data_IF_950935574290
#
_entry.id   IF_950935574290
#
_cell.length_a   1.000
_cell.length_b   1.000
_cell.length_c   1.000
_cell.angle_alpha   90.00
_cell.angle_beta   90.00
_cell.angle_gamma   90.00
#
_symmetry.space_group_name_H-M   'P 1'
#
loop_
_entity.id
_entity.type
_entity.pdbx_description
1 polymer ?
#
# COMPACT_ATOMS: atom_id res chain seq x y z
N UNK A 1 -22.43 -12.53 2.42
CA UNK A 1 -21.19 -11.75 2.87
C UNK A 1 -21.16 -10.95 3.94
N UNK A 2 -21.65 -10.71 4.86
CA UNK A 2 -21.98 -9.78 5.57
C UNK A 2 -20.68 -9.02 6.51
N UNK A 3 -20.43 -7.73 6.93
CA UNK A 3 -19.32 -7.89 7.66
C UNK A 3 -19.68 -6.69 8.52
N UNK A 4 -21.13 -6.59 8.96
CA UNK A 4 -21.73 -5.81 10.33
C UNK A 4 -22.40 -6.55 11.45
N UNK A 5 -22.15 -8.41 11.54
CA UNK A 5 -22.14 -8.74 12.21
C UNK A 5 -23.26 -9.48 12.51
N UNK A 6 -24.10 -9.22 11.10
CA UNK A 6 -25.81 -10.09 10.86
C UNK A 6 -25.81 -11.14 10.82
N UNK A 7 -25.40 -12.08 12.47
CA UNK A 7 -25.25 -13.44 12.25
C UNK A 7 -26.57 -14.23 11.46
N UNK A 8 -27.98 -13.33 11.97
CA UNK A 8 -28.71 -14.54 10.54
C UNK A 8 -28.63 -14.29 9.60
N UNK A 9 -27.89 -13.81 8.79
CA UNK A 9 -27.27 -13.25 7.58
C UNK A 9 -26.75 -14.46 6.86
N UNK A 10 -25.25 -14.71 7.88
CA UNK A 10 -24.36 -15.67 8.11
C UNK A 10 -25.05 -16.66 8.10
N UNK A 11 -25.61 -17.12 8.81
CA UNK A 11 -26.63 -18.55 9.27
C UNK A 11 -27.27 -18.88 8.19
N UNK A 12 -28.04 -18.77 6.86
CA UNK A 12 -28.73 -18.79 5.88
C UNK A 12 -27.49 -19.43 4.65
N UNK A 13 -25.97 -18.72 4.86
CA UNK A 13 -25.16 -18.75 3.93
C UNK A 13 -24.46 -20.46 5.19
N UNK A 14 -24.52 -20.12 5.98
CA UNK A 14 -23.70 -21.34 7.27
C UNK A 14 -24.69 -22.58 6.28
N UNK A 15 -26.00 -22.51 6.74
CA UNK A 15 -26.94 -23.53 6.52
C UNK A 15 -27.00 -24.22 5.30
N UNK A 16 -27.10 -23.23 4.14
CA UNK A 16 -27.05 -23.66 2.61
C UNK A 16 -25.72 -24.92 2.68
N UNK A 17 -24.86 -24.62 3.01
CA UNK A 17 -23.69 -24.96 2.55
C UNK A 17 -22.98 -26.14 3.61
N UNK A 18 -23.79 -26.70 4.41
CA UNK A 18 -23.28 -27.79 5.73
C UNK A 18 -24.59 -28.16 5.65
N UNK A 19 -25.88 -27.89 5.46
CA UNK A 19 -27.34 -28.25 5.51
C UNK A 19 -28.01 -28.71 4.57
N UNK A 20 -27.44 -27.73 3.22
CA UNK A 20 -28.15 -27.61 2.02
C UNK A 20 -29.92 -27.49 2.44
N UNK A 21 -29.52 -25.99 3.31
CA UNK A 21 -30.87 -25.50 3.31
C UNK A 21 -31.35 -24.35 2.57
N UNK A 22 -32.03 -24.45 1.42
CA UNK A 22 -32.26 -23.50 0.24
C UNK A 22 -33.23 -24.34 -0.55
N UNK A 23 -33.72 -23.73 -2.05
CA UNK A 23 -34.41 -24.11 -3.15
C UNK A 23 -33.58 -24.88 -3.45
N UNK A 24 -33.87 -26.53 -4.11
CA UNK A 24 -33.70 -27.51 -4.44
C UNK A 24 -33.32 -27.52 -6.03
N UNK A 25 -32.68 -27.64 -7.08
CA UNK A 25 -32.53 -27.18 -8.30
C UNK A 25 -31.66 -28.58 -8.91
N UNK A 26 -32.62 -29.17 -10.11
CA UNK A 26 -31.08 -29.64 -10.89
C UNK A 26 -31.01 -28.80 -12.51
N UNK A 27 -32.00 -27.68 -12.16
CA UNK A 27 -31.24 -26.26 -13.21
C UNK A 27 -30.96 -25.22 -12.15
N UNK A 28 -29.57 -25.15 -11.96
CA UNK A 28 -29.45 -23.64 -11.23
C UNK A 28 -29.67 -22.46 -12.12
N UNK A 29 -29.29 -22.61 -13.01
CA UNK A 29 -29.27 -21.11 -13.97
C UNK A 29 -30.83 -21.01 -14.54
N UNK A 30 -31.60 -22.50 -14.65
CA UNK A 30 -32.90 -21.90 -14.95
C UNK A 30 -33.81 -21.85 -13.79
N UNK A 31 -33.74 -22.34 -12.69
CA UNK A 31 -33.92 -21.32 -11.28
C UNK A 31 -33.20 -19.84 -11.09
N UNK A 32 -32.26 -19.87 -11.16
CA UNK A 32 -31.89 -18.15 -10.92
C UNK A 32 -32.36 -17.38 -12.15
N UNK A 33 -32.73 -17.68 -13.22
CA UNK A 33 -33.31 -16.87 -14.37
C UNK A 33 -35.07 -16.54 -13.91
N UNK A 34 -35.54 -17.98 -13.23
CA UNK A 34 -36.60 -17.91 -13.02
C UNK A 34 -37.19 -17.16 -11.54
N UNK A 35 -36.30 -16.86 -10.50
CA UNK A 35 -36.41 -15.98 -9.60
C UNK A 35 -36.08 -14.58 -9.76
N UNK A 36 -35.06 -14.22 -10.97
CA UNK A 36 -35.00 -13.08 -11.76
C UNK A 36 -36.24 -12.40 -12.06
N UNK A 37 -37.09 -12.68 -12.77
CA UNK A 37 -38.24 -12.64 -13.52
C UNK A 37 -39.27 -12.34 -12.52
N UNK A 38 -39.62 -13.39 -11.60
CA UNK A 38 -40.44 -13.71 -10.78
C UNK A 38 -40.32 -13.28 -9.13
N UNK A 39 -39.38 -12.08 -8.97
CA UNK A 39 -39.05 -11.51 -7.98
C UNK A 39 -38.54 -10.25 -8.20
N UNK A 40 -37.99 -9.33 -6.75
CA UNK A 40 -37.43 -8.67 -6.84
C UNK A 40 -35.90 -8.51 -6.53
N UNK A 41 -35.31 -9.97 -6.20
CA UNK A 41 -34.10 -10.44 -6.20
C UNK A 41 -33.13 -10.10 -7.23
N UNK A 42 -31.67 -9.63 -6.57
CA UNK A 42 -31.04 -9.28 -7.66
C UNK A 42 -29.37 -10.34 -6.93
N UNK A 43 -28.37 -10.32 -7.84
CA UNK A 43 -27.26 -11.20 -7.46
C UNK A 43 -26.65 -10.95 -6.14
N UNK A 44 -26.93 -9.64 -5.27
CA UNK A 44 -26.28 -9.15 -4.05
C UNK A 44 -27.98 -10.09 -3.03
N UNK A 45 -29.07 -10.27 -3.16
CA UNK A 45 -29.64 -10.40 -2.37
C UNK A 45 -30.45 -11.62 -2.68
N UNK A 46 -30.27 -12.70 -4.18
CA UNK A 46 -30.00 -13.87 -4.19
C UNK A 46 -30.19 -14.77 -2.98
N UNK A 47 -31.44 -15.68 -2.59
CA UNK A 47 -31.59 -16.12 -1.50
C UNK A 47 -30.63 -17.97 -1.73
N UNK A 48 -29.77 -18.71 -1.08
CA UNK A 48 -29.44 -20.05 -1.30
C UNK A 48 -30.21 -20.70 -2.77
N UNK A 49 -29.44 -21.27 -3.47
CA UNK A 49 -29.89 -22.50 -4.30
C UNK A 49 -29.24 -23.82 -4.15
N UNK A 50 -29.76 -24.71 -3.93
CA UNK A 50 -28.86 -26.13 -3.67
C UNK A 50 -29.32 -26.82 -4.72
N UNK A 51 -27.79 -27.59 -5.22
CA UNK A 51 -27.94 -28.08 -6.62
C UNK A 51 -28.27 -29.96 -5.71
N UNK A 52 -29.63 -30.27 -6.62
CA UNK A 52 -29.62 -31.92 -6.75
C UNK A 52 -29.27 -32.57 -7.31
N UNK A 53 -28.60 -33.99 -7.22
CA UNK A 53 -28.51 -34.82 -8.72
C UNK A 53 -29.76 -35.69 -8.89
N UNK A 54 -29.58 -36.02 -10.22
CA UNK A 54 -30.87 -36.90 -10.80
C UNK A 54 -31.52 -38.13 -9.74
N UNK A 55 -30.77 -38.40 -8.72
CA UNK A 55 -31.30 -39.50 -7.59
C UNK A 55 -31.82 -38.76 -6.56
N UNK A 56 -32.01 -37.31 -6.67
CA UNK A 56 -32.82 -36.12 -5.70
C UNK A 56 -32.05 -36.24 -4.68
N UNK A 57 -30.49 -36.02 -4.58
CA UNK A 57 -29.21 -36.48 -3.54
C UNK A 57 -28.90 -34.86 -3.90
N UNK A 58 -28.61 -34.14 -2.70
CA UNK A 58 -28.16 -32.71 -2.50
C UNK A 58 -26.62 -32.99 -2.75
N UNK A 59 -26.32 -32.09 -3.66
CA UNK A 59 -24.61 -32.29 -4.30
C UNK A 59 -23.73 -31.42 -3.78
N UNK A 60 -22.32 -31.34 -2.95
CA UNK A 60 -21.19 -30.70 -2.87
C UNK A 60 -21.55 -29.66 -0.95
N UNK A 61 -21.95 -30.12 -0.40
CA UNK A 61 -22.29 -29.96 1.20
C UNK A 61 -21.18 -30.40 1.91
N UNK A 62 -20.65 -29.47 2.47
CA UNK A 62 -19.83 -29.68 3.57
C UNK A 62 -19.96 -30.45 5.01
N UNK A 63 -18.98 -31.34 4.80
CA UNK A 63 -19.19 -32.73 5.75
C UNK A 63 -17.89 -32.73 6.80
N UNK A 64 -17.78 -33.45 7.49
CA UNK A 64 -17.00 -34.29 7.94
C UNK A 64 -15.57 -34.69 7.65
N UNK A 65 -14.03 -33.69 7.98
CA UNK A 65 -13.37 -34.33 7.25
C UNK A 65 -12.93 -33.37 6.55
N UNK A 66 -14.12 -32.13 5.62
CA UNK A 66 -13.81 -31.57 4.59
C UNK A 66 -12.19 -30.53 4.82
N UNK A 67 -12.06 -30.10 3.51
CA UNK A 67 -11.10 -28.93 3.26
C UNK A 67 -11.45 -27.85 2.70
N UNK A 68 -11.47 -26.63 3.64
CA UNK A 68 -12.64 -25.64 2.63
C UNK A 68 -11.61 -24.61 2.60
N UNK A 69 -11.71 -23.52 1.26
CA UNK A 69 -10.77 -22.53 0.90
C UNK A 69 -11.46 -21.53 0.50
N UNK A 70 -11.52 -20.39 1.68
CA UNK A 70 -11.79 -18.97 1.14
C UNK A 70 -11.01 -18.62 0.21
N UNK A 71 -11.30 -18.14 -0.79
CA UNK A 71 -10.37 -17.78 -1.92
C UNK A 71 -10.42 -16.11 -2.15
N UNK A 72 -11.24 -15.64 -0.86
CA UNK A 72 -11.49 -13.73 -1.16
C UNK A 72 -10.49 -13.31 -0.33
N UNK A 73 -9.00 -12.64 -1.08
CA UNK A 73 -8.28 -12.07 -0.92
C UNK A 73 -8.74 -10.99 0.00
N UNK A 74 -9.71 -10.04 0.26
CA UNK A 74 -10.08 -9.42 0.97
C UNK A 74 -11.09 -9.49 2.50
N UNK A 75 -10.71 -9.57 3.58
CA UNK A 75 -10.65 -9.71 4.35
C UNK A 75 -11.99 -9.44 5.26
N UNK A 76 -12.65 -7.97 5.10
CA UNK A 76 -13.68 -7.52 5.67
C UNK A 76 -15.28 -7.88 5.58
N UNK A 77 -15.03 -8.92 4.51
CA UNK A 77 -16.50 -9.60 4.25
C UNK A 77 -16.29 -10.80 4.38
N UNK A 78 -15.44 -11.67 4.70
CA UNK A 78 -14.95 -12.93 5.00
C UNK A 78 -15.16 -13.74 6.57
N UNK A 79 -14.83 -11.82 7.29
CA UNK A 79 -14.29 -12.61 8.84
C UNK A 79 -15.44 -13.42 9.37
N UNK A 80 -16.85 -12.56 9.56
CA UNK A 80 -17.60 -13.65 10.11
C UNK A 80 -18.32 -14.78 9.41
N UNK A 81 -18.09 -15.30 8.27
CA UNK A 81 -18.37 -16.30 7.86
C UNK A 81 -17.68 -17.02 8.18
N UNK A 82 -16.18 -16.76 7.91
CA UNK A 82 -14.60 -18.00 7.98
C UNK A 82 -15.17 -18.10 9.48
N UNK A 83 -15.42 -17.17 10.49
CA UNK A 83 -15.42 -17.67 12.27
C UNK A 83 -16.44 -18.62 12.38
N UNK A 84 -17.53 -18.69 11.60
CA UNK A 84 -18.78 -19.92 11.68
C UNK A 84 -18.27 -21.08 11.66
N UNK A 85 -17.11 -21.28 10.76
CA UNK A 85 -16.47 -22.54 10.52
C UNK A 85 -15.58 -23.38 11.51
N UNK A 86 -14.75 -21.89 12.41
CA UNK A 86 -13.54 -22.60 12.52
C UNK A 86 -13.50 -21.99 13.92
N UNK A 87 -14.04 -21.04 14.23
CA UNK A 87 -13.99 -20.39 15.48
C UNK A 87 -15.20 -20.09 16.43
N UNK A 88 -15.24 -20.91 17.18
CA UNK A 88 -16.83 -21.19 18.26
C UNK A 88 -16.31 -20.59 19.53
N UNK A 89 -17.44 -19.70 19.92
CA UNK A 89 -18.87 -19.59 20.04
C UNK A 89 -19.08 -19.32 19.14
N UNK A 90 -20.45 -18.91 17.77
CA UNK A 90 -20.71 -17.78 17.60
C UNK A 90 -22.40 -18.26 17.47
N UNK A 91 -23.20 -16.99 17.45
CA UNK A 91 -24.54 -16.97 17.29
C UNK A 91 -25.23 -17.99 16.27
N UNK A 92 -24.94 -19.18 15.76
CA UNK A 92 -25.46 -19.83 14.97
C UNK A 92 -25.42 -21.23 15.64
N UNK A 93 -27.09 -21.51 15.39
CA UNK A 93 -27.08 -22.96 16.35
C UNK A 93 -27.15 -24.08 15.44
N UNK A 94 -26.73 -24.13 14.44
CA UNK A 94 -26.60 -24.92 13.68
C UNK A 94 -25.58 -26.08 13.93
N UNK A 95 -25.33 -27.33 13.84
CA UNK A 95 -24.16 -28.36 13.77
C UNK A 95 -23.06 -27.92 12.77
N UNK A 96 -21.77 -27.76 13.22
CA UNK A 96 -20.69 -27.67 12.70
C UNK A 96 -19.91 -28.97 12.60
N UNK A 97 -19.76 -29.03 10.97
CA UNK A 97 -19.00 -30.41 10.99
C UNK A 97 -17.27 -30.05 11.34
N UNK A 98 -17.06 -31.05 12.29
CA UNK A 98 -16.05 -32.12 12.46
C UNK A 98 -15.01 -32.16 11.94
N UNK A 99 -13.48 -31.66 12.16
CA UNK A 99 -12.21 -31.70 11.58
C UNK A 99 -12.23 -31.01 10.47
N UNK A 100 -12.62 -29.83 10.06
CA UNK A 100 -12.57 -29.59 8.88
C UNK A 100 -11.09 -28.83 9.01
N UNK A 101 -10.38 -29.02 7.56
CA UNK A 101 -9.21 -28.10 7.88
C UNK A 101 -9.65 -26.87 6.81
N UNK A 102 -9.18 -25.94 7.33
CA UNK A 102 -9.73 -24.31 6.94
C UNK A 102 -8.64 -23.82 6.16
N UNK A 103 -8.61 -23.59 4.57
CA UNK A 103 -7.36 -22.29 4.42
C UNK A 103 -8.37 -20.71 4.26
N UNK A 104 -7.39 -19.89 3.82
CA UNK A 104 -7.70 -18.35 3.46
C UNK A 104 -7.29 -18.32 2.06
N UNK A 105 -7.38 -16.93 1.54
CA UNK A 105 -6.61 -16.38 0.34
C UNK A 105 -5.73 -15.57 1.29
N UNK A 106 -5.72 -14.56 1.93
CA UNK A 106 -4.70 -14.18 3.28
C UNK A 106 -5.46 -14.03 4.35
N UNK A 107 -4.67 -13.68 5.28
CA UNK A 107 -4.68 -13.48 6.41
C UNK A 107 -5.86 -12.99 6.83
N UNK A 108 -7.42 -13.19 7.65
CA UNK A 108 -8.29 -12.43 7.29
C UNK A 108 -8.40 -11.45 8.99
N UNK A 109 -8.28 -12.28 9.87
CA UNK A 109 -8.00 -11.31 11.10
C UNK A 109 -6.44 -12.11 11.91
N UNK A 110 -5.89 -11.65 12.50
CA UNK A 110 -4.26 -12.26 13.30
C UNK A 110 -4.75 -13.41 14.20
N UNK A 111 -6.49 -13.02 15.26
CA UNK A 111 -6.37 -14.05 15.81
C UNK A 111 -6.96 -15.21 15.65
N UNK A 112 -6.86 -15.56 14.03
CA UNK A 112 -8.16 -16.94 13.47
C UNK A 112 -6.61 -17.80 13.75
N UNK A 113 -7.16 -19.37 13.38
CA UNK A 113 -6.23 -20.30 13.53
C UNK A 113 -6.18 -21.11 12.26
N UNK A 114 -6.76 -20.24 11.19
CA UNK A 114 -6.56 -20.72 10.12
C UNK A 114 -5.19 -19.98 9.05
N UNK A 115 -4.92 -21.31 8.06
CA UNK A 115 -3.72 -21.38 7.08
C UNK A 115 -4.04 -20.08 5.65
N UNK A 116 -3.36 -18.61 6.16
CA UNK A 116 -3.15 -18.23 4.40
C UNK A 116 -2.47 -18.83 3.33
N UNK A 117 -3.00 -18.77 2.14
CA UNK A 117 -2.19 -19.29 1.10
C UNK A 117 -1.14 -17.73 0.96
N UNK A 118 -1.58 -16.90 1.32
CA UNK A 118 -1.01 -15.92 1.05
C UNK A 118 -0.53 -14.96 2.48
N UNK A 119 0.46 -15.47 3.21
CA UNK A 119 0.46 -14.58 4.34
C UNK A 119 0.59 -13.42 4.66
N UNK A 120 0.41 -12.47 5.53
CA UNK A 120 1.04 -11.02 5.59
C UNK A 120 2.70 -11.08 5.30
N UNK A 121 2.89 -9.74 4.18
CA UNK A 121 4.29 -9.88 4.53
C UNK A 121 4.43 -8.82 5.23
N UNK A 122 6.02 -8.74 6.24
CA UNK A 122 6.43 -7.79 7.13
C UNK A 122 7.41 -7.15 5.94
N UNK A 123 7.90 -5.49 6.23
CA UNK A 123 8.41 -5.01 5.50
C UNK A 123 9.87 -4.95 6.36
N UNK A 124 10.01 -5.98 6.81
CA UNK A 124 10.99 -5.84 8.36
C UNK A 124 12.61 -5.76 7.27
N UNK A 125 13.18 -4.87 8.55
CA UNK A 125 14.38 -4.37 7.87
C UNK A 125 14.51 -3.49 6.72
N UNK A 126 13.39 -2.57 7.15
CA UNK A 126 13.23 -0.98 6.16
C UNK A 126 14.52 -0.41 6.04
N UNK A 127 14.96 0.12 5.43
CA UNK A 127 15.49 1.77 5.60
C UNK A 127 15.68 1.79 6.73
N UNK A 128 14.91 2.91 6.94
CA UNK A 128 14.69 3.58 8.53
C UNK A 128 15.18 2.36 9.69
N UNK A 129 14.30 1.47 9.79
CA UNK A 129 14.35 0.34 10.98
C UNK A 129 16.27 -0.19 11.00
N UNK A 130 16.81 -0.74 9.65
CA UNK A 130 17.90 -1.02 9.74
C UNK A 130 19.24 0.19 10.17
N UNK A 131 18.96 1.22 9.82
CA UNK A 131 19.52 2.08 10.32
C UNK A 131 19.36 2.38 11.82
N UNK A 132 18.18 2.53 12.47
CA UNK A 132 17.99 2.11 13.67
C UNK A 132 18.69 1.38 14.49
N UNK A 133 18.76 0.17 14.35
CA UNK A 133 19.35 -0.49 14.79
C UNK A 133 20.66 -0.48 14.50
N UNK A 134 21.65 0.13 13.66
CA UNK A 134 22.85 0.72 13.88
C UNK A 134 23.18 1.51 13.76
N UNK A 135 22.15 2.63 15.23
CA UNK A 135 22.39 3.57 15.84
C UNK A 135 22.46 4.80 14.64
N UNK A 136 22.13 4.53 13.57
CA UNK A 136 22.16 5.62 12.74
C UNK A 136 21.50 6.98 12.44
N UNK A 137 21.64 7.83 13.44
CA UNK A 137 20.89 9.13 13.06
C UNK A 137 19.79 9.73 11.90
N UNK A 138 19.18 9.79 11.87
CA UNK A 138 18.18 9.63 10.69
C UNK A 138 16.89 11.08 10.86
N UNK A 139 16.70 11.78 9.21
CA UNK A 139 16.23 13.35 9.76
C UNK A 139 15.04 12.86 8.51
N UNK A 140 13.90 13.12 8.84
CA UNK A 140 12.64 13.26 7.41
C UNK A 140 12.22 14.77 7.76
N UNK A 141 12.07 14.83 6.66
CA UNK A 141 11.43 16.26 6.37
C UNK A 141 10.41 16.29 5.16
N UNK A 142 8.61 17.07 5.57
CA UNK A 142 7.94 16.98 4.84
C UNK A 142 7.17 18.05 5.26
N UNK A 143 6.34 18.28 3.75
CA UNK A 143 4.95 19.28 3.95
C UNK A 143 3.83 17.97 4.69
N UNK A 144 3.09 18.78 5.04
CA UNK A 144 1.79 18.33 5.15
C UNK A 144 1.22 17.19 4.40
N UNK A 145 0.96 17.56 2.90
CA UNK A 145 0.67 16.54 2.20
C UNK A 145 1.92 15.29 1.63
N UNK A 146 3.08 15.25 1.99
CA UNK A 146 3.62 14.34 1.82
C UNK A 146 4.54 13.76 3.20
N UNK A 147 3.68 14.21 4.13
CA UNK A 147 4.43 14.05 6.07
C UNK A 147 4.45 12.75 5.85
N UNK A 148 3.05 11.39 5.77
CA UNK A 148 2.68 9.95 5.93
C UNK A 148 3.74 9.48 4.78
N UNK A 149 3.89 9.94 3.81
CA UNK A 149 4.78 8.96 2.59
C UNK A 149 6.46 8.72 3.15
N UNK A 150 7.03 9.77 3.81
CA UNK A 150 8.69 9.79 4.70
C UNK A 150 8.46 9.57 5.87
N UNK A 151 7.19 8.73 6.50
CA UNK A 151 6.67 8.45 8.01
C UNK A 151 6.45 7.02 7.93
N UNK A 152 5.43 6.82 7.60
CA UNK A 152 4.42 5.24 7.75
C UNK A 152 4.88 4.88 6.53
N UNK A 153 4.76 5.01 5.26
CA UNK A 153 4.78 4.41 3.79
C UNK A 153 6.69 4.20 4.49
N UNK A 154 7.53 5.13 4.14
CA UNK A 154 8.70 4.62 4.34
C UNK A 154 9.18 3.83 5.44
N UNK A 155 8.28 3.32 6.55
CA UNK A 155 9.17 2.95 7.47
C UNK A 155 8.46 1.63 7.03
N UNK A 156 7.81 0.95 5.83
CA UNK A 156 7.39 -0.02 5.62
C UNK A 156 5.88 -0.27 6.27
N UNK A 157 5.11 1.00 6.55
CA UNK A 157 3.93 0.50 7.22
C UNK A 157 3.61 0.64 8.74
N UNK A 158 4.89 1.63 8.99
CA UNK A 158 4.61 1.46 10.73
C UNK A 158 4.84 2.56 11.12
N UNK A 159 3.80 3.11 11.83
CA UNK A 159 3.17 4.10 12.20
C UNK A 159 4.40 4.78 13.58
N UNK A 160 4.99 3.67 14.23
CA UNK A 160 5.80 3.95 15.38
C UNK A 160 7.07 4.70 14.82
N UNK A 161 7.58 5.93 15.64
CA UNK A 161 8.79 6.44 15.43
C UNK A 161 10.33 5.43 15.92
N UNK A 162 11.26 5.36 15.23
CA UNK A 162 12.36 4.90 15.51
C UNK A 162 13.00 5.25 16.04
N UNK A 163 13.68 4.91 17.03
CA UNK A 163 14.17 5.72 18.16
C UNK A 163 15.54 6.47 17.68
N UNK A 164 16.40 6.43 16.85
CA UNK A 164 17.32 7.34 15.67
C UNK A 164 16.72 8.29 15.09
N UNK A 165 15.30 7.90 14.64
CA UNK A 165 14.25 8.89 13.87
C UNK A 165 14.00 9.95 14.33
N UNK A 166 14.34 11.41 13.82
CA UNK A 166 13.62 12.60 14.22
C UNK A 166 12.61 12.93 12.62
N UNK A 167 11.60 13.47 12.85
CA UNK A 167 10.61 13.77 12.17
C UNK A 167 10.12 15.19 11.93
N UNK A 168 10.09 16.35 10.76
CA UNK A 168 9.66 17.57 10.79
C UNK A 168 9.03 17.73 10.05
N UNK A 169 7.67 18.05 10.52
CA UNK A 169 6.36 18.11 9.79
C UNK A 169 6.62 20.33 9.25
N UNK A 170 6.40 20.48 7.98
CA UNK A 170 6.42 21.41 7.55
C UNK A 170 4.75 22.00 7.03
N UNK A 171 3.86 22.63 7.52
CA UNK A 171 2.82 23.02 7.36
C UNK A 171 2.59 23.66 5.88
N UNK A 172 1.51 22.72 4.97
CA UNK A 172 1.25 22.90 3.76
C UNK A 172 0.44 24.29 3.42
N UNK A 173 0.56 25.32 2.78
CA UNK A 173 -0.71 26.03 2.92
C UNK A 173 -1.93 26.16 2.88
N UNK A 174 -2.78 26.93 3.79
CA UNK A 174 -4.09 26.57 3.52
C UNK A 174 -4.36 27.43 2.34
N UNK A 175 -4.66 26.88 1.29
CA UNK A 175 -5.48 27.41 0.40
C UNK A 175 -6.57 26.65 -0.28
N UNK A 176 -7.80 27.29 -0.69
CA UNK A 176 -8.96 26.74 -1.62
C UNK A 176 -8.51 25.95 -2.92
N UNK A 177 -7.21 26.18 -3.54
CA UNK A 177 -6.61 25.54 -4.52
C UNK A 177 -5.26 25.84 -4.36
N UNK A 178 -4.10 24.75 -4.42
CA UNK A 178 -2.49 24.93 -4.91
C UNK A 178 -2.29 25.67 -5.78
N UNK A 179 -3.30 25.84 -6.53
CA UNK A 179 -3.06 26.72 -7.88
C UNK A 179 -2.66 28.30 -7.56
N UNK A 180 -2.91 28.59 -6.35
CA UNK A 180 -2.96 30.26 -6.26
C UNK A 180 -1.63 30.09 -4.90
N UNK A 181 -0.65 28.95 -4.95
CA UNK A 181 0.44 28.73 -4.09
C UNK A 181 1.07 27.77 -4.73
N UNK A 182 1.38 27.79 -6.06
CA UNK A 182 1.78 26.66 -6.49
C UNK A 182 3.18 26.08 -6.07
N UNK A 183 4.26 27.04 -5.56
CA UNK A 183 5.14 26.80 -4.69
C UNK A 183 5.24 26.07 -3.54
N UNK A 184 3.80 25.84 -2.93
CA UNK A 184 3.68 25.21 -1.74
C UNK A 184 3.94 25.77 -0.38
N UNK A 185 4.73 24.59 0.34
CA UNK A 185 5.25 25.20 1.23
C UNK A 185 7.37 24.35 0.52
N UNK A 186 7.47 24.22 -0.66
CA UNK A 186 8.71 24.02 -1.15
C UNK A 186 10.44 24.78 -0.32
N UNK A 187 10.04 26.06 -0.21
CA UNK A 187 11.21 26.93 0.42
C UNK A 187 11.12 26.37 1.68
N UNK A 188 9.98 26.38 2.45
CA UNK A 188 9.84 26.09 3.96
C UNK A 188 11.03 24.91 4.23
N UNK A 189 10.34 24.09 3.52
CA UNK A 189 11.43 22.46 3.43
C UNK A 189 12.45 22.31 3.33
N UNK A 190 12.91 22.99 1.92
CA UNK A 190 14.40 23.55 2.13
C UNK A 190 15.12 23.91 2.49
N UNK A 191 14.28 25.53 3.29
CA UNK A 191 14.95 25.75 4.36
C UNK A 191 15.48 25.10 5.96
N UNK A 192 14.22 24.06 6.26
CA UNK A 192 14.35 23.24 7.21
C UNK A 192 15.24 21.97 7.20
N UNK A 193 15.77 21.90 5.45
CA UNK A 193 16.58 20.89 5.20
C UNK A 193 17.99 21.47 5.67
N UNK A 194 18.12 22.45 5.10
CA UNK A 194 19.49 22.92 5.10
C UNK A 194 19.99 23.60 6.91
N UNK A 195 18.57 23.55 7.76
CA UNK A 195 19.15 23.63 9.06
C UNK A 195 19.47 22.19 9.79
N UNK A 196 18.96 20.92 9.33
CA UNK A 196 19.26 20.01 9.42
C UNK A 196 20.40 19.60 9.44
N UNK A 197 20.85 20.03 8.12
CA UNK A 197 22.45 19.62 7.49
C UNK A 197 23.12 20.43 8.56
N UNK A 198 22.78 21.42 8.37
CA UNK A 198 23.98 22.31 9.32
C UNK A 198 23.76 21.95 10.87
N UNK A 199 23.11 21.43 11.60
CA UNK A 199 23.25 20.70 12.61
C UNK A 199 24.44 19.49 12.98
N UNK A 200 24.81 18.93 12.26
CA UNK A 200 25.50 17.57 11.58
C UNK A 200 24.92 16.77 12.75
N UNK A 201 23.90 16.58 13.03
CA UNK A 201 22.94 15.71 14.17
C UNK A 201 22.82 14.22 13.58
N UNK A 202 22.74 14.42 12.08
CA UNK A 202 22.06 13.33 11.50
C UNK A 202 22.59 12.85 10.75
N UNK A 203 23.04 11.56 10.12
CA UNK A 203 23.93 10.56 8.85
C UNK A 203 23.27 10.65 7.87
N UNK A 204 21.81 10.48 8.13
CA UNK A 204 20.73 10.56 6.69
C UNK A 204 19.82 11.60 7.05
N UNK A 205 19.30 12.28 5.92
CA UNK A 205 18.45 13.16 5.79
C UNK A 205 17.71 13.11 4.54
N UNK A 206 16.16 13.00 4.68
CA UNK A 206 15.63 12.49 3.46
C UNK A 206 14.25 13.59 3.53
N UNK A 207 14.63 14.44 2.13
CA UNK A 207 13.10 15.48 2.19
C UNK A 207 12.44 15.24 1.03
N UNK A 208 10.98 15.58 1.12
CA UNK A 208 10.22 15.09 -0.09
C UNK A 208 9.20 16.59 -0.60
N UNK A 209 9.77 16.98 -1.87
CA UNK A 209 9.31 18.46 -2.20
C UNK A 209 7.90 17.90 -3.09
N UNK A 210 6.93 18.05 -2.24
CA UNK A 210 5.69 18.02 -2.96
C UNK A 210 4.88 18.21 -4.12
N UNK A 211 5.23 19.89 -4.56
CA UNK A 211 4.96 20.90 -5.12
C UNK A 211 4.58 20.28 -6.44
N UNK A 212 5.41 19.76 -7.19
CA UNK A 212 5.19 19.00 -8.66
C UNK A 212 4.40 18.15 -8.70
N UNK A 213 3.89 17.54 -8.35
CA UNK A 213 2.88 16.31 -7.63
C UNK A 213 1.56 16.82 -7.51
N UNK A 214 1.56 17.65 -6.36
CA UNK A 214 0.29 17.68 -6.15
C UNK A 214 -0.38 18.94 -7.14
N UNK A 215 0.37 19.78 -8.06
CA UNK A 215 0.34 20.47 -8.71
C UNK A 215 -0.12 20.06 -10.28
N UNK A 216 0.91 19.03 -10.30
CA UNK A 216 0.23 17.92 -12.01
C UNK A 216 -0.99 17.53 -11.69
N UNK A 217 -1.17 17.06 -10.31
CA UNK A 217 -3.08 16.59 -10.37
C UNK A 217 -4.15 17.83 -10.52
N UNK A 218 -3.60 18.93 -10.44
CA UNK A 218 -5.04 19.75 -10.76
C UNK A 218 -5.03 20.09 -12.31
N UNK A 219 -4.37 19.59 -13.13
CA UNK A 219 -4.48 19.49 -14.50
C UNK A 219 -3.64 20.77 -14.66
N UNK A 220 -3.47 21.71 -14.39
CA UNK A 220 -3.03 22.96 -14.30
C UNK A 220 -1.27 23.42 -14.82
N UNK A 221 -1.27 23.09 -16.45
CA UNK A 221 -0.12 23.43 -17.02
C UNK A 221 1.25 24.50 -16.35
N UNK A 222 0.31 25.69 -15.98
CA UNK A 222 1.09 27.17 -15.75
C UNK A 222 1.31 26.59 -14.33
N UNK A 223 0.53 26.45 -13.61
CA UNK A 223 0.74 26.10 -12.33
C UNK A 223 2.10 25.21 -11.74
N UNK A 224 2.10 23.79 -12.76
CA UNK A 224 2.45 22.44 -12.33
C UNK A 224 4.47 23.28 -12.67
N UNK A 225 4.11 24.15 -14.09
CA UNK A 225 5.46 24.69 -14.47
C UNK A 225 6.15 25.25 -12.89
N UNK A 226 5.26 26.56 -12.47
CA UNK A 226 6.01 27.08 -11.06
C UNK A 226 6.73 26.39 -10.45
N UNK A 227 5.62 25.25 -10.10
CA UNK A 227 5.86 23.89 -8.93
C UNK A 227 7.00 23.46 -8.92
N UNK A 228 8.02 23.05 -10.19
CA UNK A 228 9.10 22.38 -10.79
C UNK A 228 9.98 23.69 -11.09
N UNK A 229 9.80 25.16 -11.16
CA UNK A 229 10.78 25.67 -10.93
C UNK A 229 10.92 26.11 -9.51
N UNK A 230 10.40 26.11 -8.64
CA UNK A 230 10.41 26.17 -7.43
C UNK A 230 11.03 25.15 -6.68
N UNK A 231 10.63 23.81 -7.16
CA UNK A 231 11.64 22.49 -6.51
C UNK A 231 12.79 22.61 -7.27
N UNK A 232 13.40 23.37 -8.59
CA UNK A 232 14.47 23.16 -8.88
C UNK A 232 15.31 24.22 -8.29
N UNK A 233 14.75 25.01 -7.89
CA UNK A 233 15.53 26.33 -6.88
C UNK A 233 15.68 25.92 -5.45
N UNK A 234 14.78 25.23 -5.09
CA UNK A 234 14.72 24.53 -3.51
C UNK A 234 15.99 23.27 -3.73
N UNK A 235 16.45 22.59 -4.62
CA UNK A 235 17.03 21.72 -5.06
C UNK A 235 18.64 22.34 -4.88
N UNK A 236 18.92 23.17 -5.23
CA UNK A 236 20.04 23.84 -5.84
C UNK A 236 20.28 24.38 -4.19
N UNK A 237 19.65 25.14 -3.42
CA UNK A 237 19.30 25.46 -2.62
C UNK A 237 20.28 24.37 -0.96
N UNK A 238 19.78 22.98 -1.50
CA UNK A 238 19.81 21.65 -0.53
C UNK A 238 21.20 21.35 -1.06
N UNK A 239 21.22 21.58 -2.41
CA UNK A 239 22.79 21.23 -2.57
C UNK A 239 23.69 21.61 -2.02
N UNK A 240 23.62 23.29 -2.20
CA UNK A 240 24.60 24.22 -1.84
C UNK A 240 24.99 23.74 -0.15
N UNK A 241 24.10 23.79 0.38
CA UNK A 241 23.64 23.39 2.20
C UNK A 241 25.04 21.56 1.55
N UNK A 242 24.40 20.97 1.40
CA UNK A 242 25.11 19.49 1.26
C UNK A 242 26.26 19.67 1.27
N UNK A 243 27.28 20.57 0.02
CA UNK A 243 28.76 21.18 -0.28
C UNK A 243 29.17 22.05 1.19
N UNK A 244 29.15 22.46 1.77
CA UNK A 244 29.22 23.13 3.07
C UNK A 244 29.06 21.94 4.68
N UNK A 245 28.20 21.40 4.49
CA UNK A 245 28.23 20.17 5.38
C UNK A 245 28.95 19.03 5.08
N UNK A 246 29.51 19.00 4.23
CA UNK A 246 29.89 17.50 3.79
C UNK A 246 28.92 16.10 3.81
N UNK A 247 28.05 16.57 3.27
CA UNK A 247 27.01 15.55 2.63
C UNK A 247 26.97 15.48 1.31
N UNK A 248 26.95 13.78 0.67
CA UNK A 248 26.49 13.50 -0.78
C UNK A 248 24.68 13.52 -0.67
N UNK A 249 24.59 14.44 -1.96
CA UNK A 249 23.55 14.64 -2.42
C UNK A 249 23.07 13.57 -3.10
N UNK A 250 21.73 12.49 -2.54
CA UNK A 250 21.37 11.73 -3.79
C UNK A 250 19.84 12.22 -4.23
N UNK A 251 19.44 12.81 -5.39
CA UNK A 251 18.23 12.75 -6.21
C UNK A 251 17.52 11.66 -6.92
N UNK A 252 16.34 11.62 -6.19
CA UNK A 252 14.92 10.71 -7.03
C UNK A 252 13.82 11.18 -6.79
N UNK A 253 12.63 10.36 -7.54
CA UNK A 253 11.56 10.71 -7.02
C UNK A 253 10.62 9.11 -6.87
N UNK A 254 9.62 9.14 -6.15
CA UNK A 254 8.48 8.04 -6.10
C UNK A 254 7.83 7.49 -7.22
N UNK A 255 7.30 8.31 -8.25
CA UNK A 255 7.04 8.40 -9.41
C UNK A 255 6.95 9.72 -10.52
N UNK A 256 5.76 9.39 -11.70
CA UNK A 256 5.94 10.51 -12.82
C UNK A 256 4.76 10.66 -12.65
N UNK A 257 4.55 12.32 -12.88
CA UNK A 257 3.44 13.08 -13.26
C UNK A 257 3.19 14.44 -14.09
N UNK A 258 4.00 15.17 -13.69
CA UNK A 258 4.06 16.63 -14.06
C UNK A 258 5.06 16.86 -15.51
N UNK A 259 5.85 15.52 -15.40
CA UNK A 259 6.26 15.57 -17.07
C UNK A 259 4.97 14.93 -18.25
N UNK A 260 4.30 14.35 -17.91
CA UNK A 260 3.02 14.47 -18.95
C UNK A 260 1.63 14.91 -18.68
N UNK A 261 1.70 16.20 -18.24
CA UNK A 261 0.29 17.05 -18.69
C UNK A 261 -0.39 17.10 -19.20
N UNK A 262 -0.70 16.37 -20.58
CA UNK A 262 -1.35 16.20 -21.85
C UNK A 262 -1.07 14.68 -22.50
N UNK A 263 -1.93 14.06 -22.27
CA UNK A 263 -2.23 12.95 -22.66
C UNK A 263 -1.92 12.45 -24.32
N UNK A 264 -1.89 11.20 -25.16
CA UNK A 264 -1.83 11.45 -26.73
C UNK A 264 -2.64 11.60 -27.28
N UNK A 265 -3.72 11.66 -26.58
CA UNK A 265 -5.20 11.95 -27.03
C UNK A 265 -5.73 13.37 -26.90
N UNK A 266 -4.96 14.16 -26.53
CA UNK A 266 -4.94 15.67 -26.10
C UNK A 266 -5.65 16.33 -24.96
N UNK A 267 -6.10 14.97 -24.32
CA UNK A 267 -6.61 15.13 -22.98
C UNK A 267 -6.04 15.43 -22.04
N UNK A 268 -6.17 16.34 -20.95
CA UNK A 268 -5.46 16.97 -19.78
C UNK A 268 -5.30 15.59 -18.91
N UNK A 269 -3.85 15.21 -18.58
CA UNK A 269 -4.24 14.37 -17.60
C UNK A 269 -3.46 14.66 -15.68
N UNK A 270 -4.50 14.44 -15.55
CA UNK A 270 -4.28 14.73 -13.94
C UNK A 270 -3.74 13.12 -13.07
N UNK A 271 -3.14 12.15 -13.63
CA UNK A 271 -3.13 10.85 -12.93
C UNK A 271 -1.74 10.70 -12.99
N UNK A 272 -0.79 10.19 -12.73
CA UNK A 272 0.47 8.92 -12.01
C UNK A 272 0.86 8.82 -13.42
N UNK A 273 2.26 8.61 -13.98
CA UNK A 273 2.42 8.04 -15.01
C UNK A 273 3.35 6.70 -14.74
N UNK A 274 3.72 6.04 -16.23
CA UNK A 274 4.58 5.06 -15.57
C UNK A 274 6.06 5.37 -16.34
N UNK A 275 6.42 6.58 -16.39
CA UNK A 275 7.52 7.25 -16.83
C UNK A 275 8.97 6.95 -15.80
N UNK A 276 10.31 6.75 -15.91
CA UNK A 276 10.92 6.26 -15.40
C UNK A 276 11.70 7.38 -15.03
N UNK A 277 11.74 7.31 -13.36
CA UNK A 277 12.58 8.27 -12.67
C UNK A 277 13.52 8.78 -12.50
N UNK A 278 14.26 9.95 -11.91
CA UNK A 278 15.67 10.18 -12.01
C UNK A 278 16.42 9.29 -11.03
N UNK A 279 17.49 9.31 -10.90
CA UNK A 279 17.92 8.77 -9.78
C UNK A 279 20.07 9.62 -10.21
N UNK A 280 19.90 10.01 -9.39
CA UNK A 280 21.39 10.83 -9.25
C UNK A 280 22.08 11.10 -8.17
N UNK A 281 23.57 10.43 -7.86
CA UNK A 281 24.21 10.44 -6.91
C UNK A 281 25.45 11.58 -7.47
N UNK A 282 25.09 12.85 -6.23
CA UNK A 282 26.27 13.75 -6.68
C UNK A 282 27.42 13.84 -5.85
N UNK A 283 28.41 12.69 -6.99
CA UNK A 283 29.95 12.68 -6.18
C UNK A 283 30.85 11.96 -6.99
N UNK A 284 31.66 12.61 -7.44
CA UNK A 284 32.43 12.76 -8.76
C UNK A 284 32.98 10.75 -8.49
N UNK A 285 33.73 10.49 -7.67
CA UNK A 285 33.99 9.10 -7.22
C UNK A 285 32.91 7.88 -6.96
N UNK A 286 32.16 8.38 -7.23
CA UNK A 286 31.17 7.14 -7.67
C UNK A 286 30.53 6.47 -9.02
N UNK A 287 30.19 6.01 -9.30
CA UNK A 287 29.83 4.84 -10.97
C UNK A 287 28.76 4.26 -10.97
N UNK A 288 27.60 4.54 -11.48
CA UNK A 288 26.46 3.83 -10.90
C UNK A 288 26.09 2.89 -12.12
N UNK A 289 25.72 2.02 -11.65
CA UNK A 289 25.06 0.87 -12.46
C UNK A 289 24.16 1.60 -13.56
N UNK A 290 23.67 1.03 -15.16
CA UNK A 290 23.02 1.48 -15.96
C UNK A 290 22.67 0.19 -16.68
N UNK A 291 21.28 -0.29 -16.12
CA UNK A 291 20.63 -1.66 -16.53
C UNK A 291 19.11 -0.97 -16.43
N UNK A 292 18.66 -1.96 -17.80
CA UNK A 292 16.56 -1.24 -18.02
C UNK A 292 16.38 -1.93 -16.64
N UNK A 293 16.88 -2.87 -16.15
CA UNK A 293 15.90 -3.70 -14.67
C UNK A 293 16.01 -3.07 -13.47
N UNK A 294 16.26 -1.73 -13.42
CA UNK A 294 16.81 -0.89 -12.13
C UNK A 294 15.38 -0.27 -11.61
N UNK A 295 15.15 -0.21 -10.39
CA UNK A 295 13.74 0.18 -9.62
C UNK A 295 14.33 0.85 -8.22
N UNK A 296 13.14 1.30 -7.59
CA UNK A 296 12.83 1.98 -6.86
C UNK A 296 13.59 1.07 -5.97
N UNK A 297 12.95 -0.01 -5.64
CA UNK A 297 13.71 -1.15 -4.69
C UNK A 297 15.44 -1.21 -4.69
N UNK A 298 16.43 -0.69 -5.19
CA UNK A 298 17.41 -0.54 -5.66
C UNK A 298 17.62 0.60 -4.49
N UNK A 299 17.31 1.47 -4.82
CA UNK A 299 17.49 2.67 -3.66
C UNK A 299 18.34 2.53 -2.20
N UNK A 300 17.41 1.97 -1.62
CA UNK A 300 17.68 1.54 -0.07
C UNK A 300 19.20 1.38 -0.06
N UNK A 301 19.59 0.10 -0.33
CA UNK A 301 20.71 -0.69 -0.81
C UNK A 301 21.67 0.16 -1.48
N UNK A 302 21.34 0.92 -2.59
CA UNK A 302 22.34 2.11 -2.60
C UNK A 302 22.76 2.83 -1.93
N UNK A 303 22.24 3.54 -0.83
CA UNK A 303 22.47 4.48 0.69
C UNK A 303 22.94 3.72 1.52
N UNK A 304 22.26 2.31 1.82
CA UNK A 304 23.47 1.71 2.32
C UNK A 304 24.75 0.93 1.94
N UNK A 305 24.66 1.18 0.89
CA UNK A 305 26.52 0.84 0.32
C UNK A 305 27.08 2.45 0.37
N UNK A 306 26.72 3.30 0.13
CA UNK A 306 27.00 4.43 -0.04
C UNK A 306 27.69 4.76 1.50
N UNK A 307 26.83 4.40 2.30
CA UNK A 307 26.84 4.70 4.19
C UNK A 307 28.10 3.56 4.41
N UNK A 308 28.21 2.97 4.00
CA UNK A 308 29.40 1.84 4.33
C UNK A 308 29.07 0.87 5.04
N UNK A 309 27.18 0.83 5.19
CA UNK A 309 26.46 -0.08 5.67
C UNK A 309 26.25 -1.62 5.02
N UNK A 310 26.27 -2.83 5.85
CA UNK A 310 25.70 -4.18 5.75
C UNK A 310 24.56 -3.93 4.56
N UNK A 311 24.10 -4.67 3.60
CA UNK A 311 22.60 -4.69 3.17
C UNK A 311 22.03 -5.95 4.13
N UNK A 312 20.74 -5.83 4.31
CA UNK A 312 20.45 -7.01 4.86
C UNK A 312 19.44 -7.96 3.74
N UNK A 313 19.50 -9.26 4.57
CA UNK A 313 18.73 -10.41 2.99
C UNK A 313 17.07 -9.89 2.85
N UNK A 314 16.87 -9.18 3.45
CA UNK A 314 15.09 -8.78 3.18
C UNK A 314 15.32 -7.56 2.33
N UNK A 315 16.43 -6.76 1.75
CA UNK A 315 16.01 -6.46 0.90
C UNK A 315 16.74 -7.08 -0.46
N UNK A 316 15.80 -7.70 -1.04
CA UNK A 316 15.71 -8.09 -2.82
C UNK A 316 16.48 -7.01 -3.78
N UNK A 317 16.66 -5.77 -3.43
CA UNK A 317 17.03 -4.80 -4.12
C UNK A 317 18.34 -4.99 -4.29
N UNK A 318 19.25 -4.51 -5.80
CA UNK A 318 20.71 -4.06 -5.41
C UNK A 318 21.11 -2.94 -5.08
N UNK A 319 22.53 -2.87 -4.75
CA UNK A 319 23.26 -1.18 -5.07
C UNK A 319 23.27 -1.07 -6.37
N UNK A 320 23.22 0.21 -6.54
CA UNK A 320 23.77 0.71 -8.03
C UNK A 320 24.73 1.38 -7.89
N UNK A 321 25.90 1.38 -6.94
CA UNK A 321 26.91 1.57 -7.09
C UNK A 321 28.30 0.53 -7.61
N UNK A 322 28.76 0.86 -8.61
CA UNK A 322 29.87 -0.32 -9.31
C UNK A 322 31.60 0.12 -8.60
#
# INVERSE_FOLDING_TARGET
MDRTRRWERIKVAFDSMTQGVGECSMDLVGTMKQRFESTEETDETLGPIISVGADQQKVGLIGDGDTVFFFNFRSDRMRFLVQAFGQRPVPIDSALPDNLDIFTMTSYKESFPFRPAFPPQSMANSLPEWLDKHGVQQCYIAESEKFAYLTFFFNGGNEQQFATENRILVQSPIAQSYEATPDMSVKDVAEVTCQALASNAYQLVVANLAAPDILAHTGNFHATCKAVEATDMAIQRIYNSCIHNNYTLIITSDHGNCEVMVDSNNNINCDHTASPVPFVVVDNDVKLLNAPDLSLCDIAPTVLHYMGHSIPPEMTGRSLLL
#
